data_IF_250449957384
#
_entry.id   IF_250449957384
#
_cell.length_a   1.000
_cell.length_b   1.000
_cell.length_c   1.000
_cell.angle_alpha   90.00
_cell.angle_beta   90.00
_cell.angle_gamma   90.00
#
_symmetry.space_group_name_H-M   'P 1'
#
loop_
_entity.id
_entity.type
_entity.pdbx_description
1 polymer ?
#
# COMPACT_ATOMS: atom_id res chain seq x y z
N UNK A 1 48.11 36.69 10.97
CA UNK A 1 46.60 35.97 10.91
C UNK A 1 46.26 36.10 9.10
N UNK A 2 46.32 35.30 8.14
CA UNK A 2 46.05 35.51 7.24
C UNK A 2 44.90 34.43 6.86
N UNK A 3 43.82 34.90 6.31
CA UNK A 3 42.49 34.45 5.40
C UNK A 3 42.73 33.09 4.49
N UNK A 4 42.27 32.25 4.77
CA UNK A 4 41.85 31.07 3.49
C UNK A 4 40.89 31.59 3.00
N UNK A 5 41.35 32.10 1.50
CA UNK A 5 40.11 32.01 0.95
C UNK A 5 39.75 30.84 -0.36
N UNK A 6 38.97 29.92 -0.28
CA UNK A 6 39.54 28.87 -1.64
C UNK A 6 39.36 29.60 -3.10
N UNK A 7 40.34 28.91 -3.81
CA UNK A 7 40.38 29.47 -5.07
C UNK A 7 39.48 29.87 -5.81
N UNK A 8 39.14 30.85 -6.74
CA UNK A 8 38.23 31.21 -7.52
C UNK A 8 38.16 30.14 -9.00
N UNK A 9 38.75 28.93 -9.06
CA UNK A 9 38.66 28.31 -10.08
C UNK A 9 37.63 26.99 -9.78
N UNK A 10 36.78 26.96 -10.30
CA UNK A 10 35.52 26.19 -10.63
C UNK A 10 34.64 26.50 -12.07
N UNK A 11 33.78 27.11 -11.73
CA UNK A 11 32.99 28.07 -12.11
C UNK A 11 33.63 27.63 -14.00
N UNK A 12 34.54 28.40 -14.68
CA UNK A 12 34.64 28.18 -15.56
C UNK A 12 34.86 26.78 -16.60
N UNK A 13 35.68 26.13 -15.42
CA UNK A 13 36.34 24.67 -15.97
C UNK A 13 34.84 24.11 -16.24
N UNK A 14 33.97 24.36 -15.38
CA UNK A 14 32.57 23.01 -15.62
C UNK A 14 32.12 23.59 -16.41
N UNK A 15 31.97 25.39 -16.63
CA UNK A 15 31.45 25.84 -18.05
C UNK A 15 31.89 25.36 -19.24
N UNK A 16 33.07 24.68 -19.83
CA UNK A 16 33.79 24.50 -20.56
C UNK A 16 33.80 23.10 -21.00
N UNK A 17 33.20 22.26 -19.78
CA UNK A 17 32.85 20.37 -19.80
C UNK A 17 31.36 20.61 -20.50
N UNK A 18 30.26 21.12 -19.70
CA UNK A 18 29.31 21.75 -20.27
C UNK A 18 28.79 22.17 -21.72
N UNK A 19 29.62 22.44 -22.31
CA UNK A 19 29.88 23.54 -23.98
C UNK A 19 29.46 22.53 -24.66
N UNK A 20 29.79 20.97 -24.61
CA UNK A 20 30.04 19.88 -25.17
C UNK A 20 28.65 19.54 -25.04
N UNK A 21 27.51 19.69 -24.71
CA UNK A 21 26.15 19.15 -24.48
C UNK A 21 25.43 20.32 -24.47
N UNK A 22 25.59 21.73 -25.06
CA UNK A 22 25.21 22.94 -25.60
C UNK A 22 24.31 22.58 -26.95
N UNK A 23 23.64 22.23 -27.40
CA UNK A 23 23.20 22.41 -28.64
C UNK A 23 22.84 21.28 -28.98
N UNK A 24 23.36 20.02 -28.02
CA UNK A 24 22.86 18.70 -28.81
C UNK A 24 22.06 18.36 -27.95
N UNK A 25 20.84 17.95 -28.31
CA UNK A 25 19.38 17.56 -27.78
C UNK A 25 19.74 16.64 -26.58
N UNK A 26 20.38 16.71 -25.73
CA UNK A 26 20.28 15.58 -24.65
C UNK A 26 19.26 15.55 -24.08
N UNK A 27 18.42 14.21 -24.89
CA UNK A 27 17.33 13.59 -24.57
C UNK A 27 17.40 12.74 -22.73
N UNK A 28 17.71 13.51 -21.87
CA UNK A 28 17.60 13.29 -20.69
C UNK A 28 16.48 11.99 -20.70
N UNK A 29 17.08 10.99 -20.34
CA UNK A 29 15.81 9.58 -20.55
C UNK A 29 15.11 10.76 -19.37
N UNK A 30 14.12 10.93 -19.61
CA UNK A 30 12.50 11.48 -18.54
C UNK A 30 12.62 10.11 -17.86
N UNK A 31 12.40 10.96 -16.28
CA UNK A 31 12.53 10.26 -15.60
C UNK A 31 11.51 8.86 -15.61
N UNK A 32 12.01 7.83 -15.42
CA UNK A 32 11.87 6.54 -15.74
C UNK A 32 10.52 6.55 -14.72
N UNK A 33 9.38 6.61 -15.21
CA UNK A 33 7.90 6.69 -14.65
C UNK A 33 8.33 5.05 -13.51
N UNK A 34 8.24 5.58 -12.27
CA UNK A 34 8.09 4.39 -11.15
C UNK A 34 7.08 3.82 -11.96
N UNK A 35 7.43 2.33 -11.85
CA UNK A 35 6.97 1.06 -12.59
C UNK A 35 5.89 1.05 -11.07
N UNK A 36 4.73 1.38 -11.37
CA UNK A 36 3.95 1.19 -10.07
C UNK A 36 4.32 0.75 -8.94
N UNK A 37 4.91 1.86 -8.01
CA UNK A 37 6.21 0.66 -6.87
C UNK A 37 5.15 -0.08 -6.41
N UNK A 38 5.79 -1.44 -6.42
CA UNK A 38 5.32 -2.36 -5.89
C UNK A 38 5.12 -2.53 -4.48
N UNK A 39 3.83 -2.42 -3.91
CA UNK A 39 3.43 -1.99 -2.26
C UNK A 39 3.62 -3.46 -2.38
N UNK A 40 4.60 -3.58 -0.98
CA UNK A 40 5.35 -5.07 -0.67
C UNK A 40 4.16 -4.94 0.61
N UNK A 41 3.82 -3.71 1.46
CA UNK A 41 2.80 -4.31 2.73
C UNK A 41 1.47 -3.93 2.15
N UNK A 42 0.68 -4.94 1.56
CA UNK A 42 -0.04 -4.52 0.52
C UNK A 42 -1.50 -4.35 1.89
N UNK A 43 -1.54 -5.26 2.75
CA UNK A 43 -2.63 -5.07 4.08
C UNK A 43 -2.46 -3.73 5.09
N UNK A 44 -0.97 -3.05 4.84
CA UNK A 44 -1.08 -1.64 5.87
C UNK A 44 -1.71 -0.76 4.87
N UNK A 45 -1.38 -0.93 3.48
CA UNK A 45 -1.44 0.06 2.46
C UNK A 45 -3.36 0.29 2.69
N UNK A 46 -3.93 -0.96 2.40
CA UNK A 46 -5.29 -1.16 2.38
C UNK A 46 -6.12 -0.54 3.16
N UNK A 47 -5.77 -1.26 4.67
CA UNK A 47 -6.44 -0.40 5.94
C UNK A 47 -6.02 0.99 5.66
N UNK A 48 -5.27 1.90 5.34
CA UNK A 48 -4.95 3.47 4.88
C UNK A 48 -5.67 3.39 4.12
N UNK A 49 -6.13 2.84 3.17
CA UNK A 49 -6.86 3.40 1.97
C UNK A 49 -8.04 3.28 2.38
N UNK A 50 -8.85 2.15 3.09
CA UNK A 50 -10.03 2.10 3.38
C UNK A 50 -10.40 3.18 4.18
N UNK A 51 -9.41 3.34 5.06
CA UNK A 51 -10.04 4.94 6.19
C UNK A 51 -9.68 5.50 5.58
N UNK A 52 -9.01 6.22 4.30
CA UNK A 52 -8.80 7.36 4.25
C UNK A 52 -7.61 8.35 4.86
N UNK A 53 -6.51 7.40 5.24
CA UNK A 53 -5.90 7.89 6.08
C UNK A 53 -4.45 8.03 5.41
N UNK A 54 -3.92 9.36 5.22
CA UNK A 54 -3.01 9.48 4.62
C UNK A 54 -1.21 9.08 5.32
N UNK A 55 -0.36 8.73 3.93
CA UNK A 55 0.78 8.57 5.03
C UNK A 55 1.46 9.29 5.81
N UNK A 56 1.20 10.87 5.28
CA UNK A 56 1.65 11.81 6.27
C UNK A 56 0.97 11.68 7.78
N UNK A 57 -0.42 12.08 7.74
CA UNK A 57 -1.46 11.94 8.54
C UNK A 57 -1.22 10.40 9.38
N UNK A 58 -0.48 9.44 8.93
CA UNK A 58 0.02 8.22 9.85
C UNK A 58 1.24 8.68 10.83
N UNK A 59 1.90 9.48 9.60
CA UNK A 59 3.30 9.56 10.54
C UNK A 59 3.56 10.57 11.79
N UNK A 60 2.17 11.46 11.24
CA UNK A 60 2.18 12.38 12.60
C UNK A 60 2.39 11.82 13.59
N UNK A 61 0.69 11.37 13.59
CA UNK A 61 0.20 10.02 14.26
C UNK A 61 1.29 8.96 15.50
N UNK A 62 1.96 8.93 14.78
CA UNK A 62 2.91 8.18 15.02
C UNK A 62 4.50 8.36 15.52
N UNK A 63 4.41 9.97 15.32
CA UNK A 63 5.45 10.79 16.01
C UNK A 63 6.62 10.52 15.27
N UNK A 64 7.07 9.64 13.62
CA UNK A 64 8.01 8.99 12.89
C UNK A 64 7.90 10.14 11.82
N UNK A 65 8.85 9.82 10.75
CA UNK A 65 9.23 10.38 9.39
C UNK A 65 8.29 9.91 8.52
N UNK A 66 7.42 10.19 7.18
CA UNK A 66 6.78 10.08 6.43
C UNK A 66 7.44 9.09 5.28
N UNK A 67 8.89 9.05 5.59
CA UNK A 67 9.96 8.22 4.69
C UNK A 67 9.75 6.52 5.50
N UNK A 68 9.98 6.97 6.94
CA UNK A 68 9.97 5.92 7.47
C UNK A 68 8.17 4.73 7.50
N UNK A 69 7.41 5.48 6.85
CA UNK A 69 5.78 5.06 6.81
C UNK A 69 6.08 4.20 5.22
N UNK A 70 6.63 4.89 4.66
CA UNK A 70 6.65 5.10 3.17
C UNK A 70 7.80 3.87 2.86
N UNK A 71 8.43 3.35 3.88
CA UNK A 71 9.44 2.19 3.60
C UNK A 71 8.49 1.09 4.55
N UNK A 72 7.36 1.42 4.96
CA UNK A 72 7.14 0.11 5.45
C UNK A 72 6.36 -0.46 4.66
N UNK A 73 5.57 0.22 3.76
CA UNK A 73 4.45 0.08 2.85
C UNK A 73 5.39 -0.20 1.41
N UNK A 74 6.07 0.46 1.17
CA UNK A 74 6.93 0.11 -0.44
C UNK A 74 7.87 -1.01 -0.53
N UNK A 75 8.45 -0.58 0.38
CA UNK A 75 10.22 -1.64 0.65
C UNK A 75 10.05 -2.79 1.46
N UNK A 76 8.35 -2.60 2.47
CA UNK A 76 8.44 -3.61 3.32
C UNK A 76 9.71 -3.90 4.35
N UNK A 77 9.86 -2.53 4.94
CA UNK A 77 10.55 -2.65 6.23
C UNK A 77 9.63 -2.83 7.20
N UNK A 78 10.09 -3.66 8.13
CA UNK A 78 9.66 -3.97 9.85
C UNK A 78 9.87 -2.76 10.63
N UNK A 79 8.88 -2.24 11.19
CA UNK A 79 9.31 -1.08 12.04
C UNK A 79 9.88 -1.55 13.43
N UNK A 80 10.87 -0.41 14.18
CA UNK A 80 10.78 -1.50 15.71
C UNK A 80 9.70 -1.70 16.50
N UNK A 81 9.62 -2.29 17.58
CA UNK A 81 8.96 -2.88 18.40
C UNK A 81 8.08 -1.53 18.88
N UNK A 82 8.89 -0.54 19.16
CA UNK A 82 8.09 1.01 19.87
C UNK A 82 6.61 1.02 18.55
N UNK A 83 7.46 1.24 17.58
CA UNK A 83 6.30 2.03 16.41
C UNK A 83 5.78 0.90 15.65
N UNK A 84 5.81 -0.28 15.56
CA UNK A 84 5.15 -1.49 15.70
C UNK A 84 3.80 -1.27 16.75
N UNK A 85 3.91 -1.38 18.19
CA UNK A 85 2.91 -1.44 18.93
C UNK A 85 2.26 0.16 18.84
N UNK A 86 2.54 1.44 18.65
CA UNK A 86 2.09 2.38 18.07
C UNK A 86 0.88 2.35 17.19
N UNK A 87 1.45 1.53 15.69
CA UNK A 87 0.95 1.61 14.99
C UNK A 87 -0.19 0.07 14.80
N UNK A 88 0.14 -0.72 15.77
CA UNK A 88 -0.99 -1.95 15.91
C UNK A 88 -2.44 -1.17 16.69
N UNK A 89 -1.79 -0.01 17.60
CA UNK A 89 -2.71 0.62 18.59
C UNK A 89 -3.49 1.22 17.99
N UNK A 90 -2.80 2.20 16.99
CA UNK A 90 -3.60 3.22 16.43
C UNK A 90 -4.68 2.85 15.02
N UNK A 91 -4.10 1.69 14.63
CA UNK A 91 -5.24 0.93 13.78
C UNK A 91 -5.80 0.03 14.27
N UNK A 92 -5.41 -0.32 15.62
CA UNK A 92 -6.42 -1.93 16.33
C UNK A 92 -6.23 -2.88 16.01
N UNK A 93 -5.27 -3.16 15.24
CA UNK A 93 -4.94 -4.77 14.45
C UNK A 93 -3.57 -5.39 15.48
N UNK A 94 -3.39 -6.28 15.22
CA UNK A 94 -2.29 -7.14 15.87
C UNK A 94 -1.33 -6.82 14.83
N UNK A 95 0.00 -7.13 15.11
CA UNK A 95 1.31 -7.47 14.49
C UNK A 95 1.50 -8.26 13.60
N UNK A 96 0.79 -9.36 13.33
CA UNK A 96 0.84 -10.60 12.97
C UNK A 96 -0.02 -10.38 11.87
N UNK A 97 -1.35 -9.66 11.77
CA UNK A 97 -2.24 -8.96 10.67
C UNK A 97 -1.40 -7.95 9.32
N UNK A 98 -0.66 -6.67 10.66
CA UNK A 98 -0.55 -5.57 9.85
C UNK A 98 0.86 -6.20 9.02
N UNK A 99 2.10 -6.54 9.96
CA UNK A 99 3.20 -6.67 9.90
C UNK A 99 3.61 -8.38 9.21
N UNK A 100 2.97 -9.08 8.55
CA UNK A 100 3.09 -10.71 8.43
C UNK A 100 4.43 -10.39 7.61
N UNK A 101 5.83 -11.04 8.36
CA UNK A 101 6.81 -10.76 7.71
C UNK A 101 6.72 -11.75 6.19
N UNK A 102 6.29 -12.93 6.37
CA UNK A 102 6.45 -14.03 5.04
C UNK A 102 5.45 -13.23 3.88
N UNK A 103 4.04 -13.01 3.77
CA UNK A 103 3.32 -11.94 3.30
C UNK A 103 4.09 -10.98 2.54
N UNK A 104 5.03 -9.84 3.22
CA UNK A 104 5.52 -8.73 2.97
C UNK A 104 6.71 -9.40 2.26
N UNK A 105 7.53 -10.53 2.56
CA UNK A 105 9.03 -10.95 1.82
C UNK A 105 8.40 -11.33 0.32
N UNK A 106 7.36 -12.37 0.41
CA UNK A 106 6.56 -12.34 -0.93
C UNK A 106 6.13 -11.77 -1.74
N UNK A 107 5.64 -11.01 -1.08
CA UNK A 107 4.14 -9.72 -1.91
C UNK A 107 4.26 -10.51 -3.32
N UNK A 108 3.31 -11.11 -3.91
CA UNK A 108 2.98 -11.81 -4.91
C UNK A 108 2.25 -10.64 -5.81
N UNK A 109 2.38 -10.56 -6.94
CA UNK A 109 1.82 -9.97 -7.79
C UNK A 109 0.67 -10.30 -7.87
N UNK A 110 -0.38 -9.12 -7.92
CA UNK A 110 -1.66 -10.36 -8.28
C UNK A 110 -2.38 -10.09 -9.88
N UNK A 111 -2.41 -11.11 -10.66
CA UNK A 111 -2.37 -11.26 -11.63
C UNK A 111 -3.68 -11.04 -12.34
N UNK A 112 -4.33 -10.18 -12.53
CA UNK A 112 -5.70 -9.20 -13.07
C UNK A 112 -6.19 -9.93 -14.26
N UNK A 113 -7.33 -10.72 -14.50
CA UNK A 113 -7.71 -11.68 -15.76
C UNK A 113 -8.13 -10.45 -16.97
N UNK A 114 -8.38 -9.57 -16.58
CA UNK A 114 -8.97 -8.01 -17.53
C UNK A 114 -8.74 -7.10 -16.43
N UNK A 115 -8.75 -5.65 -17.19
CA UNK A 115 -8.85 -4.37 -16.51
C UNK A 115 -9.73 -4.40 -15.72
N UNK A 116 -9.34 -3.58 -14.58
CA UNK A 116 -10.75 -3.40 -13.74
C UNK A 116 -10.56 -1.76 -13.30
N UNK A 117 -11.52 -1.68 -12.62
CA UNK A 117 -11.55 -0.17 -11.60
C UNK A 117 -12.28 -0.43 -10.62
N UNK A 118 -11.99 0.17 -9.67
CA UNK A 118 -12.14 0.56 -7.98
C UNK A 118 -13.50 1.94 -8.53
N UNK A 119 -14.51 1.71 -7.83
CA UNK A 119 -15.25 2.84 -7.72
C UNK A 119 -15.84 3.05 -6.21
N UNK A 120 -15.25 4.14 -5.76
CA UNK A 120 -15.39 4.23 -4.35
C UNK A 120 -16.75 5.08 -4.48
N UNK A 121 -17.95 3.91 -4.58
CA UNK A 121 -19.50 4.21 -4.34
C UNK A 121 -19.62 4.98 -3.19
N UNK A 122 -20.12 6.20 -2.99
CA UNK A 122 -20.81 6.81 -1.73
C UNK A 122 -21.12 6.04 -0.85
N UNK A 123 -20.24 5.77 0.07
CA UNK A 123 -20.41 4.47 1.38
C UNK A 123 -21.26 5.44 2.38
N UNK A 124 -22.73 5.03 2.37
CA UNK A 124 -23.75 5.19 3.25
C UNK A 124 -22.83 4.20 4.31
N UNK A 125 -23.48 5.11 5.74
CA UNK A 125 -22.64 4.10 6.67
C UNK A 125 -23.38 2.92 7.32
N UNK A 126 -22.35 2.06 6.55
CA UNK A 126 -22.57 0.71 7.33
C UNK A 126 -21.69 0.73 8.37
N UNK A 127 -22.62 0.03 9.45
CA UNK A 127 -22.08 0.02 10.81
C UNK A 127 -20.94 -0.72 11.07
N UNK A 128 -20.69 -1.43 9.92
CA UNK A 128 -19.68 -2.74 9.82
C UNK A 128 -18.95 -2.57 8.70
N UNK A 129 -18.08 -2.19 8.40
CA UNK A 129 -17.12 -2.61 6.83
C UNK A 129 -15.41 -3.10 7.68
N UNK A 130 -15.40 -4.24 6.51
CA UNK A 130 -13.83 -4.58 5.93
C UNK A 130 -12.93 -3.59 5.47
N UNK A 131 -12.18 -3.39 6.15
CA UNK A 131 -10.97 -2.95 6.19
C UNK A 131 -10.47 -3.15 5.02
N UNK A 132 -10.06 -3.88 5.15
CA UNK A 132 -8.50 -4.88 4.87
C UNK A 132 -9.67 -5.53 3.43
N UNK A 133 -10.72 -5.65 3.10
CA UNK A 133 -10.55 -6.60 1.60
C UNK A 133 -11.11 -5.32 1.06
N UNK A 134 -11.84 -4.12 2.09
CA UNK A 134 -12.34 -2.49 0.88
C UNK A 134 -10.78 -2.35 0.30
N UNK A 135 -9.92 -2.71 1.22
CA UNK A 135 -8.64 -1.43 0.67
C UNK A 135 -8.18 -2.32 -0.21
N UNK A 136 -7.83 -3.87 -0.13
CA UNK A 136 -7.51 -4.63 -1.13
C UNK A 136 -7.50 -4.15 -2.34
N UNK A 137 -9.11 -4.61 -2.78
CA UNK A 137 -10.23 -3.95 -4.00
C UNK A 137 -9.28 -2.64 -4.25
N UNK A 138 -9.29 -1.38 -3.41
CA UNK A 138 -8.84 -0.34 -3.81
C UNK A 138 -7.52 -0.13 -4.50
N UNK A 139 -6.22 -0.85 -3.57
CA UNK A 139 -5.14 -1.31 -3.43
C UNK A 139 -4.55 -1.33 -4.74
N UNK A 140 -5.53 -2.57 -5.60
CA UNK A 140 -5.19 -3.41 -6.91
C UNK A 140 -6.17 -2.44 -8.07
N UNK A 141 -6.86 -1.95 -7.77
CA UNK A 141 -7.89 -0.85 -8.63
C UNK A 141 -9.01 -1.73 -9.00
N UNK A 142 -9.37 -2.95 -8.17
CA UNK A 142 -10.56 -3.79 -8.64
C UNK A 142 -11.76 -3.34 -8.61
N UNK A 143 -13.06 -3.85 -9.13
CA UNK A 143 -14.54 -3.17 -8.77
C UNK A 143 -14.56 -4.47 -7.91
N UNK A 144 -15.47 -4.05 -7.35
CA UNK A 144 -16.23 -5.25 -6.36
C UNK A 144 -16.89 -6.48 -7.24
N UNK A 145 -17.57 -6.02 -8.44
CA UNK A 145 -17.98 -7.12 -9.02
C UNK A 145 -17.09 -8.38 -9.99
N UNK A 146 -16.12 -7.81 -10.24
CA UNK A 146 -14.77 -8.46 -10.67
C UNK A 146 -14.20 -9.18 -10.13
N UNK A 147 -13.82 -8.35 -8.89
CA UNK A 147 -13.67 -9.48 -7.94
C UNK A 147 -14.21 -10.68 -7.15
N UNK A 148 -15.26 -10.14 -7.45
CA UNK A 148 -16.44 -11.46 -7.26
C UNK A 148 -16.58 -12.57 -8.01
N UNK A 149 -16.50 -11.97 -9.24
CA UNK A 149 -16.79 -13.10 -10.28
C UNK A 149 -15.25 -13.61 -10.61
N UNK A 150 -13.66 -13.31 -10.52
CA UNK A 150 -12.63 -13.81 -10.30
C UNK A 150 -12.48 -14.81 -8.96
N UNK A 151 -12.66 -14.12 -7.93
CA UNK A 151 -12.99 -15.56 -6.66
C UNK A 151 -14.00 -16.57 -7.08
N UNK A 152 -15.03 -16.21 -8.03
CA UNK A 152 -16.25 -17.33 -8.29
C UNK A 152 -17.47 -17.31 -6.94
N UNK A 153 -17.58 -15.99 -6.69
CA UNK A 153 -18.24 -15.69 -5.54
C UNK A 153 -19.73 -15.16 -6.17
N UNK A 154 -20.89 -15.01 -5.87
CA UNK A 154 -21.94 -14.30 -6.50
C UNK A 154 -21.62 -12.46 -5.76
N UNK A 155 -21.89 -11.51 -6.64
CA UNK A 155 -21.73 -10.15 -5.95
C UNK A 155 -22.03 -9.76 -4.74
N UNK A 156 -23.51 -10.05 -4.68
CA UNK A 156 -23.97 -10.24 -3.76
C UNK A 156 -23.60 -10.57 -2.26
N UNK A 157 -22.91 -11.65 -2.55
CA UNK A 157 -22.52 -12.28 -1.66
C UNK A 157 -21.04 -11.44 -1.03
N UNK A 158 -20.39 -11.12 -2.14
CA UNK A 158 -18.63 -10.44 -2.12
C UNK A 158 -19.06 -8.96 -0.92
N UNK A 159 -20.02 -8.75 -1.38
CA UNK A 159 -20.50 -7.38 -0.82
C UNK A 159 -20.86 -7.32 0.65
N UNK A 160 -21.62 -8.61 1.08
CA UNK A 160 -21.64 -8.30 2.31
C UNK A 160 -20.33 -8.93 3.25
N UNK A 161 -19.53 -9.28 2.45
CA UNK A 161 -18.09 -9.62 3.23
C UNK A 161 -17.45 -8.18 3.20
N UNK A 162 -17.86 -7.11 2.60
CA UNK A 162 -16.98 -6.25 2.04
C UNK A 162 -17.82 -4.69 3.77
N UNK A 163 -19.34 -5.16 3.52
CA UNK A 163 -20.03 -3.85 4.01
C UNK A 163 -20.78 -4.52 5.52
N UNK A 164 -20.61 -5.74 5.79
CA UNK A 164 -20.63 -6.21 6.66
C UNK A 164 -20.44 -7.22 7.74
N UNK A 165 -18.93 -7.06 7.21
CA UNK A 165 -18.09 -8.25 7.88
C UNK A 165 -18.27 -9.50 7.47
N UNK A 166 -19.19 -10.01 7.29
CA UNK A 166 -19.89 -11.39 7.30
C UNK A 166 -18.56 -12.46 6.85
N UNK A 167 -18.37 -13.11 8.10
CA UNK A 167 -17.59 -14.13 7.82
C UNK A 167 -18.29 -15.35 6.74
N UNK A 168 -17.43 -16.03 5.88
CA UNK A 168 -17.76 -17.04 4.82
C UNK A 168 -17.60 -18.16 5.29
N UNK A 169 -18.04 -19.17 4.51
CA UNK A 169 -17.85 -20.44 4.95
C UNK A 169 -16.17 -20.92 4.82
N UNK A 170 -15.81 -21.74 4.88
CA UNK A 170 -13.75 -22.09 5.03
C UNK A 170 -13.59 -22.18 3.68
N UNK A 171 -14.53 -22.86 2.72
CA UNK A 171 -14.07 -23.15 1.46
C UNK A 171 -14.26 -22.10 0.22
N UNK A 172 -15.30 -20.86 0.80
CA UNK A 172 -15.25 -19.63 0.33
C UNK A 172 -14.11 -18.30 0.55
N UNK A 173 -13.87 -18.60 1.81
CA UNK A 173 -12.32 -17.88 2.49
C UNK A 173 -11.37 -18.67 1.55
N UNK A 174 -10.90 -20.03 0.95
CA UNK A 174 -10.33 -20.33 0.88
C UNK A 174 -10.07 -19.75 -0.96
N UNK A 175 -11.33 -19.53 -1.41
CA UNK A 175 -11.19 -18.46 -2.97
C UNK A 175 -10.76 -17.44 -2.76
N UNK A 176 -10.99 -16.63 -1.60
CA UNK A 176 -10.46 -15.00 -1.35
C UNK A 176 -9.13 -15.73 -0.68
N UNK A 177 -8.78 -16.34 -0.32
CA UNK A 177 -7.26 -16.12 -0.17
C UNK A 177 -6.28 -16.74 -1.23
N UNK A 178 -6.61 -17.45 -2.37
CA UNK A 178 -6.17 -17.96 -3.58
C UNK A 178 -5.87 -16.74 -4.23
N UNK A 179 -6.97 -15.86 -4.44
CA UNK A 179 -7.37 -14.54 -5.44
C UNK A 179 -6.09 -13.31 -5.06
N UNK A 180 -6.16 -13.46 -3.29
CA UNK A 180 -5.75 -12.39 -3.30
C UNK A 180 -4.45 -12.36 -2.79
N UNK A 181 -4.14 -13.63 -2.46
CA UNK A 181 -2.55 -14.04 -2.04
C UNK A 181 -2.46 -13.78 -0.83
N UNK A 182 -3.31 -13.52 0.15
CA UNK A 182 -3.11 -13.12 1.51
C UNK A 182 -4.01 -14.40 2.48
N UNK A 183 -3.39 -14.89 3.92
CA UNK A 183 -4.10 -16.18 4.34
C UNK A 183 -5.36 -15.43 4.99
N UNK A 184 -6.63 -16.78 4.79
CA UNK A 184 -7.66 -16.15 5.21
C UNK A 184 -7.67 -15.50 6.48
N UNK A 185 -6.99 -15.66 7.71
CA UNK A 185 -6.89 -15.31 8.76
C UNK A 185 -6.46 -13.39 8.73
N UNK A 186 -5.92 -13.35 8.00
CA UNK A 186 -5.80 -12.02 8.00
C UNK A 186 -6.74 -10.90 7.18
N UNK A 187 -7.21 -11.55 5.90
CA UNK A 187 -8.44 -10.97 5.08
C UNK A 187 -9.84 -10.89 5.85
N UNK A 188 -9.96 -11.79 6.74
CA UNK A 188 -11.26 -12.06 7.49
C UNK A 188 -10.88 -11.23 9.24
N UNK A 189 -9.85 -10.72 9.42
CA UNK A 189 -9.29 -10.05 10.61
C UNK A 189 -10.66 -9.17 11.26
N UNK A 190 -11.36 -8.33 10.10
CA UNK A 190 -12.33 -7.33 10.37
C UNK A 190 -13.63 -8.41 11.12
N UNK A 191 -13.85 -9.33 10.65
CA UNK A 191 -14.66 -10.00 11.00
C UNK A 191 -14.97 -10.46 12.53
N UNK A 192 -13.80 -11.03 13.02
CA UNK A 192 -13.67 -11.44 14.64
C UNK A 192 -13.39 -9.56 15.70
N UNK A 193 -13.66 -8.75 15.04
CA UNK A 193 -13.48 -7.40 15.60
C UNK A 193 -15.10 -7.13 16.47
N UNK A 194 -15.65 -8.07 16.24
CA UNK A 194 -17.19 -7.53 16.61
C UNK A 194 -17.56 -8.50 18.23
N UNK A 195 -16.51 -8.62 18.69
CA UNK A 195 -16.46 -9.21 20.24
C UNK A 195 -16.44 -7.74 21.14
#
# INVERSE_FOLDING_TARGET
MSTNQPANHSIQAWSQINRKYLGKGVRVKRFRRPQRSQIRNRVLMAVLMSRDIKLSRLAEELSVSSRSVSAWIYEGRIPSQTNLDKTCRYLGYPAHVLFNEALIRQSPVLCQPAPSRFMKQAAGEAPKRSDILTGLCMVHDISVTDASRWIGVHPGTFRKWLHHSYLPSAAMQEKAETFFRIPRLILFADCERSG
#
